data_IF_410823140948
#
_entry.id   IF_410823140948
#
_cell.length_a   1.000
_cell.length_b   1.000
_cell.length_c   1.000
_cell.angle_alpha   90.00
_cell.angle_beta   90.00
_cell.angle_gamma   90.00
#
_symmetry.space_group_name_H-M   'P 1'
#
loop_
_entity.id
_entity.type
_entity.pdbx_description
1 polymer ?
#
# COMPACT_ATOMS: atom_id res chain seq x y z
N UNK A 1 -2.67 3.77 4.84
CA UNK A 1 -3.05 5.00 5.83
C UNK A 1 -1.96 5.59 6.48
N UNK A 2 -1.54 4.54 7.33
CA UNK A 2 -0.59 5.03 8.55
C UNK A 2 0.72 5.53 7.97
N UNK A 3 1.47 4.87 7.07
CA UNK A 3 2.34 4.88 6.55
C UNK A 3 3.06 6.00 5.91
N UNK A 4 1.95 6.49 4.57
CA UNK A 4 1.48 7.95 4.35
C UNK A 4 1.54 8.63 4.67
N UNK A 5 0.87 8.76 5.91
CA UNK A 5 1.04 9.78 6.95
C UNK A 5 1.94 9.77 7.76
N UNK A 6 2.97 8.87 7.89
CA UNK A 6 4.14 9.22 8.78
C UNK A 6 4.78 9.63 7.37
N UNK A 7 5.29 9.24 6.23
CA UNK A 7 5.85 9.95 4.86
C UNK A 7 5.53 11.37 4.91
N UNK A 8 4.32 11.77 5.16
CA UNK A 8 4.23 13.46 5.05
C UNK A 8 4.80 14.17 6.20
N UNK A 9 4.50 13.59 7.37
CA UNK A 9 5.56 14.12 8.32
C UNK A 9 6.42 14.38 8.18
N UNK A 10 7.77 13.93 7.30
CA UNK A 10 9.23 13.93 7.03
C UNK A 10 8.86 14.93 6.04
N UNK A 11 7.65 16.17 6.19
CA UNK A 11 7.96 16.90 5.12
C UNK A 11 8.00 16.48 3.61
N UNK A 12 7.88 15.83 3.45
CA UNK A 12 7.38 15.00 2.15
C UNK A 12 6.00 15.24 1.01
N UNK A 13 6.22 15.37 -0.26
CA UNK A 13 4.75 15.37 -0.51
C UNK A 13 4.57 13.85 -0.88
N UNK A 14 2.93 13.76 -0.50
CA UNK A 14 2.83 12.62 -0.31
C UNK A 14 1.52 12.30 -1.22
N UNK A 15 0.93 10.88 -2.05
CA UNK A 15 -0.02 10.88 -2.57
C UNK A 15 -0.20 9.35 -2.18
N UNK A 16 -1.57 9.24 -1.45
CA UNK A 16 -2.30 7.66 -1.34
C UNK A 16 -2.85 7.68 -2.47
N UNK A 17 -2.68 6.70 -3.41
CA UNK A 17 -4.00 6.08 -4.49
C UNK A 17 -4.49 4.50 -3.97
N UNK A 18 -5.92 4.94 -3.88
CA UNK A 18 -6.54 4.22 -3.41
C UNK A 18 -7.11 2.72 -4.68
N UNK A 19 -6.60 1.88 -4.86
CA UNK A 19 -6.86 1.19 -6.16
C UNK A 19 -7.95 -0.29 -5.88
N UNK A 20 -7.94 -0.49 -4.20
CA UNK A 20 -9.06 -1.57 -4.16
C UNK A 20 -10.56 -0.57 -3.74
N UNK A 21 -11.13 -1.44 -4.60
CA UNK A 21 -12.29 -1.58 -5.07
C UNK A 21 -13.36 -0.86 -3.75
N UNK A 22 -13.20 -1.71 -2.47
CA UNK A 22 -13.54 -1.19 -1.57
C UNK A 22 -13.60 0.38 -0.70
N UNK A 23 -12.77 0.87 -1.34
CA UNK A 23 -12.03 2.40 -0.76
C UNK A 23 -11.70 2.57 0.09
N UNK A 24 -11.59 1.51 1.27
CA UNK A 24 -11.12 2.28 2.60
C UNK A 24 -9.94 3.16 2.80
N UNK A 25 -9.20 2.75 2.21
CA UNK A 25 -7.87 4.08 2.34
C UNK A 25 -8.73 5.74 1.88
N UNK A 26 -9.33 5.70 1.00
CA UNK A 26 -10.16 6.52 0.54
C UNK A 26 -11.36 7.14 2.03
N UNK A 27 -11.95 6.15 2.44
CA UNK A 27 -12.94 6.14 3.36
C UNK A 27 -12.06 6.54 4.95
N UNK A 28 -10.81 5.99 4.93
CA UNK A 28 -10.08 6.34 6.13
C UNK A 28 -9.50 8.24 6.36
N UNK A 29 -9.40 8.82 5.26
CA UNK A 29 -9.32 10.01 4.84
C UNK A 29 -10.39 10.76 4.78
N UNK A 30 -11.88 10.27 4.89
CA UNK A 30 -12.99 11.26 4.59
C UNK A 30 -12.95 11.75 3.69
N UNK A 31 -12.59 11.21 2.31
CA UNK A 31 -12.26 11.79 1.15
C UNK A 31 -13.41 11.26 0.11
N UNK A 32 -14.17 12.00 -0.93
CA UNK A 32 -14.85 11.33 -1.85
C UNK A 32 -14.72 10.78 -2.87
N UNK A 33 -14.97 9.72 -2.77
CA UNK A 33 -14.98 9.03 -3.48
C UNK A 33 -15.13 8.92 -5.37
N UNK A 34 -16.04 10.06 -5.36
CA UNK A 34 -16.58 10.66 -6.71
C UNK A 34 -15.75 10.85 -7.75
N UNK A 35 -15.07 9.82 -8.62
CA UNK A 35 -14.24 10.86 -9.78
C UNK A 35 -15.32 10.77 -10.71
N UNK A 36 -15.62 12.16 -11.78
CA UNK A 36 -15.91 12.65 -12.86
C UNK A 36 -15.51 11.45 -13.96
N UNK A 37 -16.19 11.01 -14.05
CA UNK A 37 -16.35 10.10 -15.53
C UNK A 37 -15.40 8.74 -15.32
N UNK A 38 -14.84 8.85 -14.08
CA UNK A 38 -14.53 6.81 -13.34
C UNK A 38 -13.00 6.73 -13.97
N UNK A 39 -12.24 6.00 -13.13
CA UNK A 39 -10.72 5.23 -13.74
C UNK A 39 -10.82 5.41 -15.38
N UNK A 40 -11.52 4.72 -16.09
CA UNK A 40 -11.55 4.45 -17.28
C UNK A 40 -11.29 5.67 -18.19
N UNK A 41 -11.44 6.79 -17.81
CA UNK A 41 -11.40 8.19 -18.36
C UNK A 41 -9.93 8.58 -18.00
N UNK A 42 -9.25 8.31 -16.80
CA UNK A 42 -8.23 8.17 -16.56
C UNK A 42 -6.81 7.61 -17.31
N UNK A 43 -7.24 6.73 -17.20
CA UNK A 43 -6.44 5.31 -17.85
C UNK A 43 -6.46 5.66 -19.23
N UNK A 44 -7.42 5.75 -19.79
CA UNK A 44 -7.64 6.04 -21.01
C UNK A 44 -7.41 7.09 -21.65
N UNK A 45 -6.51 7.95 -21.05
CA UNK A 45 -5.78 9.51 -20.84
C UNK A 45 -6.65 10.47 -21.52
N UNK A 46 -8.61 10.61 -21.27
CA UNK A 46 -9.11 11.25 -21.85
C UNK A 46 -9.24 12.64 -20.31
N UNK A 47 -8.67 12.28 -19.09
CA UNK A 47 -8.90 13.24 -18.31
C UNK A 47 -7.37 13.17 -17.50
N UNK A 48 -7.11 14.32 -16.89
CA UNK A 48 -5.59 14.50 -16.22
C UNK A 48 -6.06 13.67 -14.85
N UNK A 49 -5.45 12.58 -14.37
CA UNK A 49 -5.37 12.41 -13.43
C UNK A 49 -5.36 13.08 -12.10
N UNK A 50 -4.34 14.45 -12.57
CA UNK A 50 -4.05 15.48 -11.33
C UNK A 50 -5.83 15.78 -11.04
N UNK A 51 -6.43 16.40 -11.63
CA UNK A 51 -7.54 16.44 -11.53
C UNK A 51 -8.77 15.72 -10.69
N UNK A 52 -8.01 14.59 -10.40
CA UNK A 52 -9.18 13.45 -9.34
C UNK A 52 -8.77 13.73 -8.16
N UNK A 53 -7.27 14.18 -7.91
CA UNK A 53 -6.79 14.11 -6.61
C UNK A 53 -7.64 15.00 -5.99
N UNK A 54 -7.53 14.41 -4.50
CA UNK A 54 -8.42 15.49 -3.37
C UNK A 54 -7.03 15.60 -2.34
N UNK A 55 -7.32 16.81 -1.81
CA UNK A 55 -6.86 17.27 -0.28
C UNK A 55 -6.82 16.34 0.96
N UNK A 56 -6.13 16.37 1.87
CA UNK A 56 -6.75 15.90 3.10
C UNK A 56 -6.62 16.35 4.05
N UNK A 57 -6.82 16.63 5.18
CA UNK A 57 -6.99 17.17 6.35
C UNK A 57 -5.38 17.03 6.84
N UNK A 58 -4.75 16.75 6.30
CA UNK A 58 -3.34 16.11 6.84
C UNK A 58 -2.28 17.07 5.77
N UNK A 59 -1.38 18.13 6.33
CA UNK A 59 -0.74 19.06 5.61
C UNK A 59 0.48 17.54 4.68
N UNK A 60 1.00 17.84 3.39
CA UNK A 60 1.99 16.96 2.66
C UNK A 60 0.98 15.74 2.13
N UNK A 61 0.05 15.17 2.11
CA UNK A 61 -0.40 14.28 2.00
C UNK A 61 -2.09 14.55 1.26
N UNK A 62 -2.21 14.05 -0.03
CA UNK A 62 -3.02 13.82 -0.51
C UNK A 62 -3.84 12.79 -0.88
N UNK A 63 -4.84 12.42 -1.67
CA UNK A 63 -5.48 11.10 -1.44
C UNK A 63 -6.02 11.08 -3.27
N UNK A 64 -5.80 10.58 -4.27
CA UNK A 64 -6.31 9.70 -5.20
C UNK A 64 -7.25 8.42 -4.96
N UNK A 65 -8.77 8.94 -5.15
CA UNK A 65 -9.51 7.98 -4.28
C UNK A 65 -10.16 6.83 -5.22
N UNK A 66 -10.43 6.03 -4.60
CA UNK A 66 -10.95 4.63 -5.29
C UNK A 66 -12.57 5.38 -5.79
N UNK A 67 -12.44 4.82 -7.15
CA UNK A 67 -13.87 5.09 -7.97
C UNK A 67 -14.48 3.39 -8.31
N UNK A 68 -15.54 3.25 -8.30
CA UNK A 68 -16.35 2.50 -8.12
C UNK A 68 -16.28 1.94 -9.42
N UNK A 69 -15.55 2.42 -10.56
CA UNK A 69 -15.22 1.79 -11.69
C UNK A 69 -13.75 0.79 -11.56
N UNK A 70 -12.80 1.58 -10.89
CA UNK A 70 -11.75 0.41 -10.70
C UNK A 70 -12.20 -0.91 -10.31
N UNK A 71 -13.46 -1.40 -9.99
CA UNK A 71 -13.70 -2.97 -10.09
C UNK A 71 -13.69 -3.44 -11.43
N UNK A 72 -13.89 -2.63 -12.92
CA UNK A 72 -13.84 -3.47 -14.17
C UNK A 72 -12.30 -3.08 -14.23
N UNK A 73 -11.55 -2.90 -13.59
CA UNK A 73 -9.56 -2.09 -13.92
C UNK A 73 -9.16 -3.33 -14.62
N UNK A 74 -9.65 -4.80 -14.01
CA UNK A 74 -8.65 -5.85 -14.86
C UNK A 74 -9.18 -5.93 -16.46
N UNK A 75 -10.54 -5.49 -16.50
CA UNK A 75 -11.42 -5.76 -17.55
C UNK A 75 -10.91 -4.91 -19.00
N UNK A 76 -10.41 -3.14 -17.72
CA UNK A 76 -10.19 -2.37 -18.86
C UNK A 76 -8.75 -2.65 -19.36
N UNK A 77 -7.79 -3.06 -18.47
CA UNK A 77 -6.26 -3.45 -18.80
C UNK A 77 -6.11 -4.43 -19.54
N UNK A 78 -7.07 -5.39 -19.58
CA UNK A 78 -6.81 -6.36 -20.53
C UNK A 78 -7.33 -5.97 -22.38
N UNK A 79 -7.98 -5.21 -22.18
CA UNK A 79 -8.79 -4.63 -23.63
C UNK A 79 -7.81 -3.35 -23.87
N UNK A 80 -7.16 -2.62 -23.21
CA UNK A 80 -6.19 -1.50 -23.08
C UNK A 80 -5.10 -1.80 -24.23
N UNK A 81 -4.74 -2.09 -25.48
CA UNK A 81 -3.04 -2.04 -25.37
C UNK A 81 -1.91 -1.49 -24.85
N UNK A 82 -1.41 -2.36 -24.36
CA UNK A 82 0.08 -1.17 -23.26
C UNK A 82 -0.48 -0.72 -22.13
N UNK A 83 -1.06 -1.22 -21.58
CA UNK A 83 -1.89 -1.02 -20.29
C UNK A 83 -0.59 -0.75 -19.10
N UNK A 84 0.26 -1.28 -19.41
CA UNK A 84 1.18 -0.88 -18.15
C UNK A 84 2.12 0.11 -18.54
N UNK A 85 2.42 0.27 -19.94
CA UNK A 85 2.83 1.45 -20.31
C UNK A 85 2.27 2.89 -20.22
N UNK A 86 0.71 3.00 -19.88
CA UNK A 86 0.03 3.68 -19.35
C UNK A 86 0.39 4.26 -18.05
N UNK A 87 0.05 2.75 -17.26
CA UNK A 87 0.18 3.13 -15.98
C UNK A 87 1.53 3.70 -15.37
N UNK A 88 2.53 3.10 -15.95
CA UNK A 88 3.79 3.98 -16.01
C UNK A 88 3.83 5.08 -16.56
N UNK A 89 3.19 5.60 -17.33
CA UNK A 89 3.09 7.22 -17.67
C UNK A 89 2.50 7.70 -16.50
N UNK A 90 1.50 7.40 -16.26
CA UNK A 90 0.82 8.09 -14.92
C UNK A 90 1.81 8.21 -13.80
N UNK A 91 2.58 7.34 -12.77
CA UNK A 91 2.82 7.25 -12.10
C UNK A 91 4.52 8.23 -12.53
N UNK A 92 4.92 8.51 -13.28
CA UNK A 92 6.28 9.37 -13.98
C UNK A 92 5.67 10.26 -14.17
N UNK A 93 4.00 10.85 -14.33
CA UNK A 93 3.33 12.00 -14.02
C UNK A 93 3.23 12.67 -12.48
N UNK A 94 3.39 11.83 -11.66
CA UNK A 94 2.59 12.06 -10.43
C UNK A 94 4.14 12.08 -10.00
N UNK A 95 4.91 11.33 -10.16
CA UNK A 95 6.65 11.67 -9.54
C UNK A 95 7.00 12.95 -9.80
N UNK A 96 6.61 13.60 -10.47
CA UNK A 96 6.90 15.32 -10.50
C UNK A 96 6.39 15.98 -10.07
N UNK A 97 5.03 15.42 -8.93
CA UNK A 97 4.56 16.34 -7.83
C UNK A 97 4.60 15.76 -6.55
N UNK A 98 5.14 14.50 -6.55
CA UNK A 98 4.68 13.65 -5.08
C UNK A 98 6.67 13.22 -5.03
N UNK A 99 7.02 13.50 -3.95
CA UNK A 99 7.90 12.22 -3.50
C UNK A 99 7.76 11.14 -3.21
N UNK A 100 6.29 10.74 -2.56
CA UNK A 100 6.20 9.27 -2.32
C UNK A 100 4.93 9.24 -3.32
N UNK A 101 4.29 8.18 -3.51
CA UNK A 101 3.06 7.39 -4.42
C UNK A 101 2.67 6.01 -3.66
N UNK A 102 2.16 6.15 -2.73
CA UNK A 102 1.57 5.15 -2.25
C UNK A 102 0.20 3.93 -3.03
N UNK A 103 0.65 2.78 -3.23
CA UNK A 103 -0.55 2.62 -4.04
C UNK A 103 -1.44 1.33 -3.24
N UNK A 104 -2.55 1.89 -2.75
CA UNK A 104 -2.72 0.85 -1.84
C UNK A 104 -3.71 -0.50 -3.09
N UNK A 105 -3.15 -1.45 -3.15
CA UNK A 105 -3.66 -2.51 -3.57
C UNK A 105 -4.65 -3.21 -3.40
N UNK A 106 -5.59 -3.60 -4.10
CA UNK A 106 -7.16 -5.17 -3.90
C UNK A 106 -6.00 -6.49 -3.60
N UNK A 107 -6.79 -6.76 -2.60
CA UNK A 107 -6.58 -8.04 -2.24
C UNK A 107 -6.20 -9.06 -3.41
N UNK A 108 -5.18 -9.96 -3.31
CA UNK A 108 -4.97 -11.17 -4.52
C UNK A 108 -4.08 -10.90 -5.72
N UNK A 109 -3.69 -11.70 -6.31
CA UNK A 109 -2.96 -11.76 -7.76
C UNK A 109 -3.95 -11.44 -8.73
N UNK A 110 -4.17 -10.12 -8.81
CA UNK A 110 -4.95 -9.76 -10.25
C UNK A 110 -3.98 -9.21 -11.39
N UNK A 111 -4.83 -9.03 -12.64
CA UNK A 111 -4.28 -8.21 -13.67
C UNK A 111 -3.67 -6.88 -13.31
N UNK A 112 -4.51 -5.91 -11.98
CA UNK A 112 -4.08 -4.72 -11.98
C UNK A 112 -2.76 -5.14 -10.88
N UNK A 113 -2.79 -5.73 -10.26
CA UNK A 113 -1.63 -5.92 -9.46
C UNK A 113 -0.58 -6.52 -10.40
N UNK A 114 -0.50 -7.42 -11.05
CA UNK A 114 0.44 -7.73 -12.09
C UNK A 114 1.28 -6.24 -12.59
N UNK A 115 0.20 -5.64 -13.01
CA UNK A 115 0.33 -4.12 -13.58
C UNK A 115 1.46 -3.23 -12.44
N UNK A 116 0.67 -3.35 -11.60
CA UNK A 116 1.18 -2.26 -10.11
C UNK A 116 2.80 -3.12 -9.75
N UNK A 117 3.20 -4.68 -9.88
CA UNK A 117 4.23 -5.29 -9.95
C UNK A 117 5.63 -5.17 -10.86
N UNK A 118 4.63 -4.07 -11.78
CA UNK A 118 5.86 -3.89 -12.99
C UNK A 118 6.26 -2.42 -12.95
N UNK A 119 5.82 -1.78 -11.94
CA UNK A 119 5.26 0.17 -12.32
C UNK A 119 5.88 0.51 -10.83
N UNK A 120 5.55 0.08 -9.81
CA UNK A 120 6.15 0.47 -8.23
C UNK A 120 7.54 0.31 -8.35
N UNK A 121 8.36 0.69 -7.45
CA UNK A 121 9.62 0.64 -6.92
C UNK A 121 9.86 0.00 -5.71
N UNK A 122 9.02 -0.30 -4.80
CA UNK A 122 8.99 -1.13 -3.63
C UNK A 122 7.84 -1.48 -3.16
N UNK A 123 7.38 -2.82 -3.07
CA UNK A 123 6.26 -3.13 -2.60
C UNK A 123 6.19 -3.66 -0.56
N UNK A 124 5.07 -3.06 0.22
CA UNK A 124 5.28 -3.40 1.32
C UNK A 124 4.71 -4.45 1.40
N UNK A 125 4.43 -5.31 1.96
CA UNK A 125 3.72 -6.81 2.24
C UNK A 125 3.76 -7.05 3.67
N UNK A 126 2.35 -6.68 4.38
CA UNK A 126 1.93 -7.69 5.36
C UNK A 126 1.85 -8.70 5.80
N UNK A 127 1.90 -9.43 6.52
CA UNK A 127 2.12 -10.89 6.52
C UNK A 127 1.56 -11.01 8.26
N UNK A 128 0.52 -11.93 8.31
CA UNK A 128 -0.10 -12.16 9.42
C UNK A 128 0.59 -13.75 9.57
N UNK A 129 0.97 -13.54 11.27
CA UNK A 129 1.74 -15.03 10.92
C UNK A 129 0.79 -16.02 11.35
N UNK A 130 1.01 -16.08 10.17
CA UNK A 130 -0.03 -17.83 9.54
C UNK A 130 0.85 -18.58 7.92
N UNK A 131 0.32 -19.79 8.51
CA UNK A 131 0.84 -20.80 6.77
C UNK A 131 0.32 -20.26 5.51
N UNK A 132 -1.04 -19.55 5.81
CA UNK A 132 -1.84 -19.39 4.56
C UNK A 132 -0.94 -17.90 3.96
N UNK A 133 -0.98 -16.96 5.06
CA UNK A 133 -0.15 -15.80 4.64
C UNK A 133 1.19 -15.86 4.50
N UNK A 134 2.09 -16.45 4.59
CA UNK A 134 3.34 -16.87 4.53
C UNK A 134 3.15 -17.60 2.84
N UNK A 135 2.18 -18.67 2.89
CA UNK A 135 1.97 -19.10 1.32
C UNK A 135 1.85 -18.11 0.25
N UNK A 136 0.71 -16.76 0.81
CA UNK A 136 0.46 -16.50 -0.29
C UNK A 136 1.75 -14.58 -0.61
N UNK A 137 2.04 -15.05 0.43
CA UNK A 137 3.69 -14.27 0.24
C UNK A 137 4.56 -14.84 -1.09
N UNK A 138 5.43 -16.42 -0.49
CA UNK A 138 5.51 -16.95 -1.29
C UNK A 138 5.42 -17.20 -2.72
N UNK A 139 3.87 -16.74 -2.82
CA UNK A 139 2.88 -17.23 -4.39
C UNK A 139 3.73 -15.40 -4.99
N UNK A 140 4.16 -14.42 -4.14
CA UNK A 140 4.24 -12.94 -5.18
C UNK A 140 5.76 -13.22 -5.17
N UNK A 141 6.38 -13.79 -4.26
CA UNK A 141 7.74 -13.49 -5.02
C UNK A 141 8.51 -14.73 -5.70
N UNK A 142 7.29 -15.52 -5.99
CA UNK A 142 7.83 -16.95 -7.38
C UNK A 142 6.79 -15.64 -8.31
N UNK A 143 5.58 -15.52 -8.86
CA UNK A 143 6.00 -14.21 -9.30
C UNK A 143 6.85 -13.15 -9.94
N UNK A 144 7.78 -12.37 -9.33
CA UNK A 144 8.81 -11.85 -9.34
C UNK A 144 9.54 -12.63 -10.17
N UNK A 145 9.90 -13.74 -9.49
CA UNK A 145 11.19 -14.81 -10.07
C UNK A 145 11.03 -15.28 -11.43
N UNK A 146 9.33 -15.43 -11.80
CA UNK A 146 9.18 -15.73 -13.14
C UNK A 146 8.84 -15.19 -13.90
N UNK A 147 8.76 -13.58 -13.53
CA UNK A 147 8.71 -12.61 -14.41
C UNK A 147 9.96 -11.83 -14.49
N UNK A 148 11.63 -12.05 -14.29
CA UNK A 148 12.36 -11.25 -13.69
C UNK A 148 12.55 -9.92 -13.19
N UNK A 149 11.01 -10.06 -12.13
CA UNK A 149 11.20 -8.80 -11.60
C UNK A 149 12.11 -8.75 -10.30
N UNK A 150 12.96 -7.70 -9.61
CA UNK A 150 13.66 -7.92 -8.35
C UNK A 150 13.06 -8.14 -7.07
N UNK A 151 13.14 -9.65 -6.72
CA UNK A 151 12.57 -9.51 -5.75
C UNK A 151 13.03 -9.08 -4.35
N UNK A 152 14.63 -8.01 -4.20
CA UNK A 152 14.88 -7.81 -3.29
C UNK A 152 13.88 -6.04 -3.12
N UNK A 153 12.72 -6.11 -4.04
CA UNK A 153 12.39 -4.85 -3.86
C UNK A 153 11.03 -5.18 -2.91
N UNK A 154 10.83 -6.24 -2.66
CA UNK A 154 9.80 -6.69 -1.68
C UNK A 154 10.22 -6.71 -0.18
N UNK A 155 9.04 -5.85 0.37
CA UNK A 155 9.31 -5.66 1.95
C UNK A 155 8.55 -6.05 2.80
N UNK A 156 8.32 -7.61 2.94
CA UNK A 156 7.83 -7.82 4.12
C UNK A 156 7.62 -7.42 5.03
N UNK A 157 6.98 -7.44 6.28
CA UNK A 157 7.20 -7.62 7.64
C UNK A 157 5.52 -8.19 8.25
N UNK A 158 5.48 -8.51 9.72
CA UNK A 158 4.79 -9.10 10.20
C UNK A 158 3.55 -8.01 10.99
N UNK A 159 2.67 -8.09 10.25
CA UNK A 159 1.29 -7.52 11.41
C UNK A 159 0.35 -8.62 11.51
N UNK A 160 -0.66 -7.72 12.38
CA UNK A 160 -1.84 -8.39 13.79
C UNK A 160 -0.84 -9.30 14.38
N UNK A 161 0.19 -9.05 15.34
CA UNK A 161 0.72 -10.61 15.65
C UNK A 161 0.70 -10.53 16.99
N UNK A 162 -0.11 -11.87 17.59
CA UNK A 162 -0.60 -11.45 18.55
C UNK A 162 0.67 -12.90 19.42
N UNK A 163 1.52 -11.32 20.47
CA UNK A 163 2.74 -12.35 21.22
C UNK A 163 2.45 -13.26 22.36
N UNK A 164 1.37 -13.84 22.47
CA UNK A 164 0.34 -14.88 23.27
C UNK A 164 0.51 -16.17 22.53
N UNK A 165 0.17 -16.15 21.13
CA UNK A 165 0.24 -17.49 20.17
C UNK A 165 1.97 -18.32 20.03
N UNK A 166 2.02 -19.19 20.55
CA UNK A 166 3.25 -19.61 20.08
C UNK A 166 3.58 -19.81 18.91
N UNK A 167 2.85 -20.05 18.13
CA UNK A 167 2.57 -20.42 16.85
C UNK A 167 2.95 -19.23 15.91
N UNK A 168 2.84 -17.96 16.51
CA UNK A 168 3.13 -16.66 16.18
C UNK A 168 4.73 -16.60 15.91
N UNK A 169 5.17 -16.73 17.29
CA UNK A 169 6.41 -16.75 17.73
C UNK A 169 7.12 -17.76 16.76
N UNK A 170 7.16 -18.96 16.97
CA UNK A 170 7.86 -19.90 16.09
C UNK A 170 7.53 -19.12 14.31
N UNK A 171 6.46 -19.53 13.78
CA UNK A 171 6.70 -18.90 12.45
C UNK A 171 7.49 -17.11 12.52
N UNK A 172 7.45 -16.65 13.20
CA UNK A 172 8.07 -15.28 12.78
C UNK A 172 9.84 -15.98 13.15
N UNK A 173 10.38 -16.19 14.05
CA UNK A 173 11.09 -16.93 14.30
C UNK A 173 11.85 -17.67 12.89
N UNK A 174 11.08 -19.03 12.03
CA UNK A 174 11.45 -19.20 10.67
C UNK A 174 11.37 -18.21 9.90
N UNK A 175 10.69 -17.21 9.75
CA UNK A 175 10.34 -16.44 8.69
C UNK A 175 11.56 -15.33 8.76
N UNK A 176 12.18 -15.17 10.16
CA UNK A 176 12.88 -14.04 9.72
C UNK A 176 14.62 -14.88 9.65
N UNK A 177 14.73 -16.56 9.69
CA UNK A 177 16.08 -16.99 9.32
C UNK A 177 16.09 -16.98 7.94
N UNK A 178 14.75 -17.39 7.82
CA UNK A 178 14.42 -17.92 5.89
C UNK A 178 14.47 -16.81 4.86
N UNK A 179 13.82 -15.28 5.62
CA UNK A 179 13.66 -14.31 4.64
C UNK A 179 14.39 -13.32 4.71
N UNK A 180 15.44 -12.83 3.65
CA UNK A 180 16.37 -11.90 3.75
C UNK A 180 15.99 -10.43 3.72
N UNK A 181 14.95 -10.49 3.24
CA UNK A 181 14.18 -8.88 3.23
C UNK A 181 13.38 -8.87 3.86
N UNK A 182 13.05 -10.06 5.10
CA UNK A 182 11.91 -9.66 6.38
C UNK A 182 12.12 -8.79 6.88
N UNK A 183 11.55 -7.56 7.51
CA UNK A 183 11.81 -6.22 7.84
C UNK A 183 11.65 -7.08 9.10
N UNK A 184 12.33 -6.10 10.27
CA UNK A 184 12.36 -6.70 11.62
C UNK A 184 11.60 -6.17 12.48
N UNK A 185 10.69 -5.08 12.25
CA UNK A 185 9.53 -4.05 12.64
C UNK A 185 7.95 -4.93 12.59
N UNK A 186 7.42 -4.83 13.59
CA UNK A 186 6.24 -5.98 13.76
C UNK A 186 5.43 -4.94 14.07
N UNK A 187 4.09 -5.16 13.31
CA UNK A 187 3.09 -4.48 14.14
C UNK A 187 2.06 -5.67 14.70
N UNK A 188 1.61 -5.28 16.21
CA UNK A 188 1.31 -6.36 16.98
C UNK A 188 -0.55 -5.57 16.88
N UNK A 189 -1.12 -6.79 16.78
CA UNK A 189 -2.38 -7.22 17.49
C UNK A 189 -3.03 -6.22 18.54
N UNK A 190 -3.68 -5.15 18.51
CA UNK A 190 -4.50 -4.10 19.47
C UNK A 190 -5.20 -3.47 19.29
N UNK A 191 -6.13 -3.13 20.10
CA UNK A 191 -7.74 -2.43 20.17
C UNK A 191 -7.11 -1.12 19.60
N UNK A 192 -6.14 0.23 19.77
CA UNK A 192 -6.01 1.13 19.18
C UNK A 192 -5.56 1.30 18.09
N UNK A 193 -5.18 -0.01 17.54
CA UNK A 193 -5.12 -0.17 15.64
C UNK A 193 -6.60 -0.58 14.81
N UNK A 194 -7.52 -1.17 15.95
CA UNK A 194 -8.84 -1.46 15.90
C UNK A 194 -9.91 0.00 15.60
N UNK A 195 -9.29 0.54 16.66
CA UNK A 195 -10.15 2.09 16.52
C UNK A 195 -10.10 3.05 15.15
N UNK A 196 -8.65 2.92 14.42
CA UNK A 196 -8.76 3.38 12.92
C UNK A 196 -9.83 3.68 12.24
N UNK A 197 -10.66 2.65 12.38
CA UNK A 197 -12.07 2.53 11.76
C UNK A 197 -13.04 3.05 12.35
N UNK A 198 -12.53 3.31 13.33
CA UNK A 198 -14.02 4.33 14.57
C UNK A 198 -13.65 5.48 14.00
N UNK A 199 -12.32 6.32 14.40
CA UNK A 199 -11.43 7.58 14.72
C UNK A 199 -11.25 8.19 13.33
N UNK A 200 -11.55 7.34 12.11
CA UNK A 200 -10.79 7.51 10.84
C UNK A 200 -9.79 8.55 10.47
N UNK A 201 -8.68 8.12 11.56
CA UNK A 201 -7.47 8.75 11.35
C UNK A 201 -6.19 8.23 11.39
N UNK A 202 -5.27 8.49 10.82
CA UNK A 202 -3.84 7.72 11.29
C UNK A 202 -3.60 7.49 12.90
N UNK A 203 -3.14 6.43 13.25
CA UNK A 203 -3.08 5.70 14.49
C UNK A 203 -2.03 6.94 15.03
N UNK A 204 -0.88 7.62 14.64
CA UNK A 204 -0.22 8.49 15.10
C UNK A 204 -0.60 10.01 15.39
N UNK A 205 -1.92 9.72 14.74
CA UNK A 205 -2.64 11.08 15.02
C UNK A 205 -3.82 11.22 16.62
N UNK A 206 -4.95 10.00 17.17
CA UNK A 206 -5.33 9.92 17.71
C UNK A 206 -4.30 9.34 19.22
N UNK A 207 -3.64 8.39 18.96
CA UNK A 207 -2.92 7.84 19.63
C UNK A 207 -1.50 7.80 19.76
N UNK A 208 -1.16 8.84 19.61
CA UNK A 208 0.56 8.95 19.43
C UNK A 208 1.89 8.46 20.21
N UNK A 209 1.16 8.52 21.30
CA UNK A 209 2.48 7.97 22.46
C UNK A 209 2.04 6.38 22.68
N UNK A 210 1.09 5.77 21.60
CA UNK A 210 0.59 4.59 21.75
C UNK A 210 1.34 3.64 21.94
N UNK A 211 2.34 2.52 22.15
CA UNK A 211 3.01 1.35 21.35
C UNK A 211 2.89 1.06 20.17
N UNK A 212 1.27 1.02 19.65
CA UNK A 212 1.30 0.64 18.57
C UNK A 212 1.42 2.44 17.20
N UNK A 213 1.50 3.16 17.61
CA UNK A 213 1.72 4.57 16.85
C UNK A 213 3.35 4.00 17.00
N UNK A 214 4.27 3.82 18.15
CA UNK A 214 6.03 3.50 17.94
C UNK A 214 6.47 2.76 17.05
N UNK A 215 5.10 1.80 16.75
CA UNK A 215 5.45 0.31 15.69
C UNK A 215 5.49 1.10 14.73
N UNK A 216 4.40 1.57 14.31
CA UNK A 216 4.01 2.34 12.87
C UNK A 216 5.42 2.90 12.31
N UNK A 217 5.63 3.60 13.43
CA UNK A 217 6.69 4.65 13.03
C UNK A 217 8.32 4.05 12.94
N UNK A 218 8.47 2.92 13.91
CA UNK A 218 9.83 2.17 13.45
C UNK A 218 9.70 1.31 12.41
N UNK A 219 8.22 0.66 11.81
CA UNK A 219 8.19 0.32 10.54
C UNK A 219 8.49 1.45 9.31
N UNK A 220 8.24 2.26 9.81
CA UNK A 220 8.06 3.59 8.33
C UNK A 220 9.91 4.19 8.51
N UNK A 221 10.52 4.26 9.39
CA UNK A 221 12.13 3.82 9.61
C UNK A 221 12.83 2.70 9.04
N UNK A 222 12.55 2.30 8.92
CA UNK A 222 13.14 0.70 8.12
C UNK A 222 12.76 1.03 7.03
N UNK A 223 11.45 0.99 6.65
CA UNK A 223 11.52 1.02 4.74
C UNK A 223 12.31 2.03 4.30
N UNK A 224 12.08 3.31 5.11
CA UNK A 224 12.92 4.13 4.50
C UNK A 224 14.62 4.03 4.37
N UNK A 225 15.30 3.20 5.30
CA UNK A 225 16.41 2.76 5.17
C UNK A 225 16.40 1.53 3.79
N UNK A 226 15.67 0.74 3.48
CA UNK A 226 15.81 0.44 1.73
C UNK A 226 15.89 1.12 0.77
N UNK A 227 14.93 2.02 0.49
CA UNK A 227 15.08 3.14 -0.62
C UNK A 227 16.44 3.67 -0.65
N UNK A 228 16.44 3.30 -1.96
CA UNK A 228 17.92 3.75 -2.83
C UNK A 228 17.80 5.26 -2.90
#
# INVERSE_FOLDING_TARGET
VNLAYLASQDSKQVLLWDFDPQGSASYFYQVNAKIKGGAKNIIGGKKDILDAIKETDYDNLDVLPADFSIRNMDIILDETKKSVKKLKSITEQLAKRYDYTFIDCPQGLSKLTEHIFQTADYFIVPIIPSNLSVRTYHQVVEYFEKNDLNTKTILPFFSMVDIRKNIHKDMMEQCFKQEPNMLKSIIKYASDIEKIGVELAPIAVFANKSKSALSYSTLWKEIKKRFK
#
